data_IF_965337392602
#
_entry.id   IF_965337392602
#
_cell.length_a   1.000
_cell.length_b   1.000
_cell.length_c   1.000
_cell.angle_alpha   90.00
_cell.angle_beta   90.00
_cell.angle_gamma   90.00
#
_symmetry.space_group_name_H-M   'P 1'
#
loop_
_entity.id
_entity.type
_entity.pdbx_description
1 polymer ?
#
# COMPACT_ATOMS: atom_id res chain seq x y z
N UNK A 1 11.95 -11.93 4.32
CA UNK A 1 10.58 -12.26 4.81
C UNK A 1 9.87 -10.94 5.60
N UNK A 2 10.51 -9.85 6.02
CA UNK A 2 9.26 -8.87 6.99
C UNK A 2 8.49 -8.23 5.72
N UNK A 3 9.30 -7.67 4.53
CA UNK A 3 8.84 -6.96 3.20
C UNK A 3 7.57 -8.09 3.11
N UNK A 4 7.67 -9.34 3.05
CA UNK A 4 6.97 -10.40 2.26
C UNK A 4 5.89 -10.22 2.90
N UNK A 5 6.05 -10.47 4.53
CA UNK A 5 4.68 -10.32 5.20
C UNK A 5 4.21 -9.19 5.40
N UNK A 6 4.60 -7.85 5.36
CA UNK A 6 3.83 -6.45 4.81
C UNK A 6 2.93 -6.63 3.67
N UNK A 7 3.90 -7.02 2.14
CA UNK A 7 3.30 -6.83 1.29
C UNK A 7 2.39 -8.17 0.83
N UNK A 8 2.19 -9.17 1.06
CA UNK A 8 1.32 -10.23 1.13
C UNK A 8 0.29 -9.88 1.90
N UNK A 9 -0.02 -9.63 3.57
CA UNK A 9 -0.58 -8.73 4.01
C UNK A 9 -1.50 -8.13 3.30
N UNK A 10 -1.37 -6.66 2.82
CA UNK A 10 -1.28 -5.30 2.93
C UNK A 10 -2.04 -5.24 1.10
N UNK A 11 -1.31 -5.74 0.29
CA UNK A 11 -1.01 -5.75 -1.18
C UNK A 11 -2.51 -6.40 -1.70
N UNK A 12 -1.97 -8.01 -0.58
CA UNK A 12 -2.81 -8.85 -0.99
C UNK A 12 -4.47 -8.53 -0.87
N UNK A 13 -4.74 -7.89 0.30
CA UNK A 13 -6.38 -7.57 0.49
C UNK A 13 -6.54 -6.47 -0.25
N UNK A 14 -5.81 -5.22 -0.46
CA UNK A 14 -6.01 -4.29 -1.80
C UNK A 14 -6.45 -4.96 -3.14
N UNK A 15 -5.35 -6.09 -3.90
CA UNK A 15 -5.42 -6.62 -4.92
C UNK A 15 -6.99 -7.64 -5.23
N UNK A 16 -7.05 -8.34 -4.12
CA UNK A 16 -8.38 -9.29 -3.97
C UNK A 16 -9.47 -8.33 -3.80
N UNK A 17 -9.63 -7.47 -2.97
CA UNK A 17 -10.84 -6.90 -2.09
C UNK A 17 -11.17 -5.48 -2.42
N UNK A 18 -10.05 -4.87 -3.09
CA UNK A 18 -10.05 -3.35 -2.92
C UNK A 18 -10.56 -2.70 -1.62
N UNK A 19 -9.60 -3.45 -0.77
CA UNK A 19 -9.11 -2.84 0.22
C UNK A 19 -7.94 -2.33 0.55
N UNK A 20 -7.80 -0.85 0.75
CA UNK A 20 -6.04 -0.41 1.80
C UNK A 20 -6.62 -0.08 2.73
N UNK A 21 -5.76 -0.53 3.58
CA UNK A 21 -5.42 -0.18 4.72
C UNK A 21 -4.45 0.46 4.97
N UNK A 22 -4.28 1.79 6.57
CA UNK A 22 -3.68 2.79 6.74
C UNK A 22 -2.64 1.72 7.30
N UNK A 23 -1.58 0.71 6.15
CA UNK A 23 -0.73 0.21 6.96
C UNK A 23 0.65 1.08 7.38
N UNK A 24 0.52 1.57 7.62
CA UNK A 24 2.21 2.52 8.20
C UNK A 24 2.31 1.65 9.26
N UNK A 25 3.85 2.27 10.17
CA UNK A 25 4.36 1.80 10.81
C UNK A 25 3.26 1.57 12.10
N UNK A 26 2.79 2.91 12.70
CA UNK A 26 2.18 2.93 14.02
C UNK A 26 0.54 1.67 13.39
N UNK A 27 -0.21 1.31 12.83
CA UNK A 27 -1.06 0.70 13.07
C UNK A 27 -0.88 -0.79 12.14
N UNK A 28 0.78 -0.80 12.30
CA UNK A 28 1.11 -2.21 11.95
C UNK A 28 1.91 -2.96 13.23
N UNK A 29 1.32 -3.92 13.87
CA UNK A 29 2.39 -4.55 14.70
C UNK A 29 2.84 -5.92 14.35
N UNK A 30 4.61 -5.86 13.85
CA UNK A 30 5.09 -7.22 13.42
C UNK A 30 4.93 -8.47 14.61
N UNK A 31 4.60 -9.63 14.21
CA UNK A 31 4.88 -10.96 15.22
C UNK A 31 6.44 -11.48 15.42
N UNK A 32 7.22 -11.66 16.12
CA UNK A 32 8.42 -12.54 16.07
C UNK A 32 8.49 -13.74 16.91
N UNK A 33 8.96 -14.16 16.22
CA UNK A 33 9.41 -15.71 16.61
C UNK A 33 10.58 -16.59 16.53
N UNK A 34 11.47 -16.39 17.91
CA UNK A 34 12.67 -16.63 17.27
C UNK A 34 13.47 -15.88 16.04
N UNK A 35 13.55 -14.79 16.79
CA UNK A 35 14.24 -13.58 16.25
C UNK A 35 13.65 -13.37 14.54
N UNK A 36 12.38 -14.62 14.29
CA UNK A 36 12.29 -14.18 12.78
C UNK A 36 10.85 -13.28 12.80
N UNK A 37 10.30 -12.51 11.72
CA UNK A 37 8.67 -12.32 11.42
C UNK A 37 7.91 -13.31 10.79
N UNK A 38 7.39 -13.70 11.32
CA UNK A 38 6.23 -14.72 11.05
C UNK A 38 4.23 -14.29 11.02
N UNK A 39 4.07 -12.97 11.36
CA UNK A 39 3.22 -12.09 11.11
C UNK A 39 2.99 -10.80 11.32
N UNK A 40 1.76 -10.49 10.81
CA UNK A 40 1.74 -8.71 11.36
C UNK A 40 -0.03 -9.23 11.48
N UNK A 41 0.11 -8.23 12.84
CA UNK A 41 -1.26 -7.55 13.28
C UNK A 41 -1.43 -5.98 12.52
N UNK A 42 -2.70 -5.92 11.90
CA UNK A 42 -3.51 -4.27 11.40
C UNK A 42 -4.11 -4.08 12.30
N UNK A 43 -3.70 -2.71 13.00
CA UNK A 43 -5.46 -1.81 13.45
C UNK A 43 -5.15 -0.70 13.26
N UNK A 44 -6.41 -0.16 13.80
CA UNK A 44 -7.04 1.07 13.58
C UNK A 44 -7.43 1.37 11.96
N UNK A 45 -9.01 0.82 11.33
CA UNK A 45 -9.71 0.87 10.85
C UNK A 45 -10.41 1.87 10.10
N UNK A 46 -10.31 3.09 10.74
CA UNK A 46 -10.95 4.13 10.66
C UNK A 46 -10.72 4.96 9.07
N UNK A 47 -9.41 5.11 9.15
CA UNK A 47 -8.98 5.51 8.03
C UNK A 47 -8.66 4.57 6.66
N UNK A 48 -9.24 3.53 6.28
CA UNK A 48 -8.91 2.48 5.58
C UNK A 48 -9.87 3.18 4.09
N UNK A 49 -9.54 2.63 2.88
CA UNK A 49 -10.10 3.09 2.00
C UNK A 49 -10.59 1.56 1.00
N UNK A 50 -11.61 1.52 0.68
CA UNK A 50 -12.40 0.83 -0.04
C UNK A 50 -12.75 0.98 -1.29
N UNK A 51 -12.13 0.43 -2.75
CA UNK A 51 -12.88 0.52 -3.55
C UNK A 51 -13.81 -0.84 -3.91
N UNK A 52 -15.37 0.10 -3.95
CA UNK A 52 -16.07 -0.77 -3.79
C UNK A 52 -16.97 -1.50 -4.54
N UNK A 53 -16.41 -1.22 -5.91
CA UNK A 53 -16.53 -1.72 -7.40
C UNK A 53 -15.67 -3.24 -7.16
N UNK A 54 -14.78 -2.99 -7.10
CA UNK A 54 -14.08 -4.68 -6.42
C UNK A 54 -14.44 -5.53 -5.84
N UNK A 55 -14.57 -4.56 -4.05
CA UNK A 55 -15.34 -5.75 -3.19
C UNK A 55 -16.78 -6.28 -3.85
N UNK A 56 -17.61 -5.52 -4.18
CA UNK A 56 -18.74 -6.32 -5.26
C UNK A 56 -18.66 -7.05 -6.28
N UNK A 57 -17.50 -7.13 -7.20
CA UNK A 57 -17.22 -8.07 -7.68
C UNK A 57 -16.65 -9.79 -7.14
N UNK A 58 -16.78 -10.09 -5.51
CA UNK A 58 -16.38 -10.89 -4.72
C UNK A 58 -18.17 -10.99 -3.88
N UNK A 59 -17.93 -12.59 -3.37
CA UNK A 59 -19.15 -12.73 -2.50
C UNK A 59 -19.63 -11.71 -1.06
N UNK A 60 -18.02 -11.16 -0.83
CA UNK A 60 -17.86 -10.06 0.46
C UNK A 60 -18.91 -8.74 0.03
N UNK A 61 -18.99 -8.74 -0.76
CA UNK A 61 -20.32 -7.04 -1.65
C UNK A 61 -21.20 -6.58 -0.88
N UNK A 62 -21.39 -5.70 -0.43
CA UNK A 62 -22.64 -5.33 0.09
C UNK A 62 -23.05 -3.57 -0.33
N UNK A 63 -23.89 -2.97 0.33
CA UNK A 63 -24.50 -2.07 -0.05
C UNK A 63 -24.28 -1.19 1.21
N UNK A 64 -22.85 0.14 0.88
CA UNK A 64 -22.20 0.95 1.31
C UNK A 64 -23.08 1.80 2.11
N UNK A 65 -22.98 2.58 3.28
CA UNK A 65 -23.97 4.00 3.29
C UNK A 65 -23.48 4.93 2.84
N UNK A 66 -24.20 6.13 2.37
CA UNK A 66 -23.85 7.18 1.29
C UNK A 66 -22.33 7.65 1.67
N UNK A 67 -22.65 8.32 3.16
CA UNK A 67 -21.62 8.74 3.90
C UNK A 67 -20.61 7.95 4.76
N UNK A 68 -20.31 7.03 4.39
CA UNK A 68 -19.17 5.98 4.56
C UNK A 68 -17.64 6.91 3.92
N UNK A 69 -16.99 7.35 5.32
CA UNK A 69 -15.87 7.57 4.84
C UNK A 69 -14.78 6.65 4.55
N UNK A 70 -14.69 5.15 4.59
CA UNK A 70 -14.17 4.51 3.97
C UNK A 70 -14.02 3.98 3.08
N UNK A 71 -15.43 4.58 2.20
CA UNK A 71 -15.51 4.11 0.71
C UNK A 71 -14.65 5.12 -0.13
N UNK A 72 -13.94 4.38 -1.29
CA UNK A 72 -13.62 5.39 -2.10
C UNK A 72 -14.36 6.46 -2.87
N UNK A 73 -14.41 8.16 -3.06
CA UNK A 73 -14.87 8.52 -3.88
C UNK A 73 -14.31 8.60 -5.72
N UNK A 74 -12.55 8.60 -4.59
CA UNK A 74 -12.13 8.98 -6.26
C UNK A 74 -11.75 7.22 -6.49
N UNK A 75 -11.37 7.13 -7.96
CA UNK A 75 -10.46 5.69 -8.36
C UNK A 75 -9.40 5.42 -7.99
N UNK A 76 -8.88 6.10 -7.58
CA UNK A 76 -7.10 6.09 -7.26
C UNK A 76 -7.17 6.12 -6.03
N UNK A 77 -8.13 6.23 -5.05
CA UNK A 77 -7.84 6.70 -3.40
C UNK A 77 -7.11 5.48 -2.64
N UNK A 78 -7.93 4.02 -3.07
CA UNK A 78 -7.49 2.99 -2.43
C UNK A 78 -5.73 2.47 -2.82
N UNK A 79 -5.59 3.16 -4.43
CA UNK A 79 -4.21 2.33 -4.81
C UNK A 79 -3.44 3.93 -3.90
N UNK A 80 -3.26 4.85 -3.78
CA UNK A 80 -2.82 5.88 -3.18
C UNK A 80 -2.29 6.07 -2.03
N UNK A 81 -3.43 5.01 -1.03
CA UNK A 81 -3.52 4.78 0.24
C UNK A 81 -2.60 3.67 0.32
N UNK A 82 -2.73 2.58 -0.22
CA UNK A 82 -1.92 1.65 -0.25
C UNK A 82 -0.25 2.19 -0.34
N UNK A 83 0.03 2.75 -1.68
CA UNK A 83 1.48 3.62 -1.78
C UNK A 83 1.65 4.44 -0.74
N UNK A 84 1.17 5.43 -0.23
CA UNK A 84 1.39 6.30 0.70
C UNK A 84 1.87 5.93 2.12
N UNK A 85 1.15 4.83 2.72
CA UNK A 85 1.04 4.12 4.31
C UNK A 85 1.79 3.17 3.99
N UNK A 86 1.63 2.27 3.41
CA UNK A 86 2.69 1.17 3.29
C UNK A 86 4.09 1.06 2.54
N UNK A 87 4.22 1.57 1.21
CA UNK A 87 5.34 1.58 0.24
C UNK A 87 6.47 2.20 0.77
N UNK A 88 5.31 4.00 0.78
CA UNK A 88 6.59 4.98 1.32
C UNK A 88 6.62 5.07 3.08
N UNK A 89 5.70 5.44 3.75
CA UNK A 89 5.87 5.57 4.83
C UNK A 89 6.36 4.18 5.62
N UNK A 90 5.85 2.84 5.68
CA UNK A 90 6.34 1.91 6.56
C UNK A 90 8.06 1.32 5.73
N UNK A 91 7.40 1.10 4.55
CA UNK A 91 8.83 -0.04 4.03
C UNK A 91 10.01 1.38 3.39
N UNK A 92 9.61 2.12 2.71
CA UNK A 92 10.81 3.37 2.39
C UNK A 92 11.76 3.91 3.79
N UNK A 93 10.42 4.17 4.62
CA UNK A 93 11.47 4.80 5.52
C UNK A 93 12.37 2.99 6.32
N UNK A 94 11.78 2.52 6.85
CA UNK A 94 12.49 1.43 6.52
C UNK A 94 13.71 0.80 5.53
N UNK A 95 13.97 1.00 4.61
CA UNK A 95 14.90 1.12 3.46
C UNK A 95 15.59 2.19 3.52
N UNK A 96 15.30 3.02 4.07
CA UNK A 96 16.01 4.50 4.47
C UNK A 96 17.13 4.00 5.25
N UNK A 97 16.14 3.50 6.81
CA UNK A 97 17.13 3.43 7.74
C UNK A 97 18.17 2.09 7.63
N UNK A 98 17.84 0.90 6.48
CA UNK A 98 18.93 0.08 6.73
C UNK A 98 19.90 0.09 5.52
N UNK A 99 19.32 0.84 4.98
CA UNK A 99 20.54 1.48 3.68
C UNK A 99 21.59 2.64 4.43
N UNK A 100 21.37 3.20 5.58
CA UNK A 100 21.80 3.94 6.15
C UNK A 100 22.74 3.32 7.36
N UNK A 101 21.95 2.31 8.03
CA UNK A 101 23.00 1.40 9.02
C UNK A 101 24.08 0.78 8.18
N UNK A 102 24.01 0.35 7.31
CA UNK A 102 24.74 -1.03 6.72
C UNK A 102 25.42 -0.18 5.42
N UNK A 103 25.42 0.83 5.16
CA UNK A 103 26.50 1.98 4.33
C UNK A 103 25.92 1.40 2.90
N UNK A 104 24.84 1.01 2.62
CA UNK A 104 24.66 0.99 1.38
C UNK A 104 23.89 1.47 0.40
N UNK A 105 23.47 1.62 -0.74
CA UNK A 105 23.13 2.19 -1.40
C UNK A 105 21.35 1.91 -1.23
N UNK A 106 20.08 2.45 -1.14
CA UNK A 106 18.91 1.92 -0.80
C UNK A 106 18.04 1.36 -1.96
N UNK A 107 19.15 1.22 -3.17
CA UNK A 107 18.32 0.44 -4.13
C UNK A 107 18.71 -1.17 -4.21
N UNK A 108 19.44 -1.76 -3.31
CA UNK A 108 19.44 -2.72 -2.60
C UNK A 108 18.64 -3.56 -1.93
N UNK A 109 17.81 -2.66 -1.49
CA UNK A 109 16.36 -2.82 -0.48
C UNK A 109 15.22 -3.08 -1.18
N UNK A 110 15.42 -2.13 -1.73
CA UNK A 110 14.51 -1.43 -2.94
C UNK A 110 14.01 -3.03 -3.70
N UNK A 111 15.43 -3.68 -4.48
CA UNK A 111 14.93 -4.83 -4.73
C UNK A 111 14.77 -5.82 -4.43
N UNK A 112 14.59 -5.99 -3.32
CA UNK A 112 13.63 -6.99 -2.34
C UNK A 112 12.49 -6.58 -2.38
N UNK A 113 11.65 -5.12 -1.95
CA UNK A 113 10.60 -4.72 -1.82
C UNK A 113 9.88 -4.84 -3.30
N UNK A 114 11.00 -5.06 -4.42
CA UNK A 114 10.10 -5.16 -5.88
C UNK A 114 9.71 -6.83 -6.14
N UNK A 115 10.86 -7.52 -5.58
CA UNK A 115 10.72 -8.89 -5.86
C UNK A 115 9.38 -9.61 -5.08
N UNK A 116 9.31 -8.77 -3.92
CA UNK A 116 7.98 -9.33 -3.05
C UNK A 116 6.09 -8.87 -3.52
N UNK A 117 6.67 -7.75 -4.34
CA UNK A 117 5.59 -6.70 -5.19
C UNK A 117 4.96 -7.95 -6.22
N UNK A 118 6.11 -8.16 -7.06
CA UNK A 118 5.74 -8.95 -8.38
C UNK A 118 5.80 -10.08 -8.03
N UNK A 119 5.97 -11.05 -6.38
CA UNK A 119 5.78 -12.13 -6.21
C UNK A 119 4.54 -12.27 -5.67
N UNK A 120 4.10 -11.47 -5.17
CA UNK A 120 2.82 -10.60 -4.50
C UNK A 120 1.63 -10.97 -5.79
N UNK A 121 1.84 -10.09 -6.88
CA UNK A 121 0.95 -10.24 -8.16
C UNK A 121 0.85 -11.39 -8.87
N UNK A 122 2.07 -12.02 -9.16
CA UNK A 122 2.08 -13.30 -9.90
C UNK A 122 1.24 -14.62 -9.14
N UNK A 123 1.24 -14.67 -7.31
CA UNK A 123 0.96 -15.51 -6.79
C UNK A 123 -0.86 -15.36 -6.76
N UNK A 124 -1.36 -13.96 -7.23
CA UNK A 124 -3.01 -13.25 -7.37
C UNK A 124 -2.90 -13.69 -8.46
N UNK A 125 -2.42 -13.75 -9.55
CA UNK A 125 -2.89 -13.49 -10.97
C UNK A 125 -3.94 -14.02 -11.44
N UNK A 126 -4.23 -15.66 -11.37
CA UNK A 126 -5.79 -16.37 -11.09
C UNK A 126 -6.63 -15.79 -10.61
N UNK A 127 -6.57 -15.20 -9.52
CA UNK A 127 -7.33 -14.47 -9.05
C UNK A 127 -8.02 -13.26 -8.79
N UNK A 128 -7.18 -12.19 -9.44
CA UNK A 128 -7.92 -11.11 -9.81
C UNK A 128 -8.37 -10.87 -11.27
N UNK A 129 -9.30 -9.78 -11.29
CA UNK A 129 -9.45 -9.83 -12.66
C UNK A 129 -8.39 -8.96 -13.69
N UNK A 130 -8.12 -9.18 -15.47
CA UNK A 130 -7.29 -9.02 -15.38
C UNK A 130 -6.68 -7.24 -16.10
N UNK A 131 -8.01 -7.06 -15.63
CA UNK A 131 -8.07 -5.41 -16.28
C UNK A 131 -7.06 -4.95 -14.82
N UNK A 132 -7.71 -5.36 -13.81
CA UNK A 132 -7.33 -4.80 -12.65
C UNK A 132 -5.86 -5.02 -11.91
N UNK A 133 -5.44 -6.32 -12.75
CA UNK A 133 -4.36 -6.93 -12.76
C UNK A 133 -3.61 -5.74 -13.50
N UNK A 134 -3.62 -5.63 -14.46
CA UNK A 134 -2.71 -5.07 -15.08
C UNK A 134 -2.83 -3.34 -15.17
N UNK A 135 -3.83 -2.64 -14.59
CA UNK A 135 -3.87 -1.45 -14.34
C UNK A 135 -3.02 -1.35 -13.34
N UNK A 136 -3.31 -1.99 -11.89
CA UNK A 136 -2.95 -1.94 -10.63
C UNK A 136 -1.27 -2.13 -10.95
N UNK A 137 -1.31 -3.39 -11.65
CA UNK A 137 0.87 -3.56 -11.44
C UNK A 137 1.12 -2.57 -12.20
N UNK A 138 0.45 -1.63 -13.07
CA UNK A 138 0.85 -0.65 -13.96
C UNK A 138 1.33 0.80 -12.92
N UNK A 139 0.30 1.46 -11.72
CA UNK A 139 0.85 2.09 -10.86
C UNK A 139 1.53 2.12 -10.44
N UNK A 140 1.80 0.79 -9.29
CA UNK A 140 2.30 0.60 -8.70
C UNK A 140 3.85 0.01 -8.83
N UNK A 141 4.13 -0.83 -10.03
CA UNK A 141 5.44 -0.69 -10.21
C UNK A 141 6.05 0.31 -11.13
N UNK A 142 5.08 1.25 -11.89
CA UNK A 142 5.73 1.82 -13.35
C UNK A 142 5.34 3.07 -13.19
N UNK A 143 4.53 3.48 -12.63
CA UNK A 143 3.91 4.56 -12.62
C UNK A 143 4.57 5.59 -11.61
N UNK A 144 4.91 6.92 -11.55
CA UNK A 144 5.25 7.82 -10.06
C UNK A 144 4.02 7.90 -9.14
N UNK A 145 4.59 7.81 -8.19
CA UNK A 145 3.95 7.07 -7.05
C UNK A 145 3.24 8.58 -6.72
N UNK A 146 1.64 9.00 -6.07
CA UNK A 146 0.99 9.91 -5.77
C UNK A 146 0.63 9.57 -4.58
N UNK A 147 1.15 10.50 -3.38
CA UNK A 147 1.47 10.54 -1.85
C UNK A 147 0.84 11.83 -1.39
N UNK A 148 0.25 11.27 -0.17
CA UNK A 148 -0.34 12.83 0.61
C UNK A 148 1.24 13.90 0.55
N UNK A 149 0.44 14.86 0.37
CA UNK A 149 1.53 16.15 0.69
C UNK A 149 0.91 17.01 2.49
N UNK A 150 1.03 16.45 3.02
CA UNK A 150 0.95 16.76 4.19
C UNK A 150 1.03 17.79 4.68
N UNK A 151 2.24 18.56 4.78
CA UNK A 151 2.75 19.70 5.11
C UNK A 151 2.10 20.65 3.97
N UNK A 152 1.48 20.31 2.50
CA UNK A 152 1.09 21.46 1.78
C UNK A 152 -0.18 21.51 2.61
N UNK A 153 -0.69 20.06 2.62
CA UNK A 153 -2.50 20.31 3.14
C UNK A 153 -2.21 21.04 4.80
N UNK A 154 -1.73 21.36 5.65
CA UNK A 154 -1.44 21.81 6.71
C UNK A 154 -1.12 23.20 6.25
N UNK A 155 -0.44 23.92 5.10
CA UNK A 155 -0.16 25.35 4.69
C UNK A 155 -1.34 25.58 4.67
N UNK A 156 -2.20 24.83 3.58
CA UNK A 156 -3.70 25.42 2.83
C UNK A 156 -4.78 25.08 4.04
N UNK A 157 -4.99 25.03 5.42
CA UNK A 157 -6.11 24.40 5.71
C UNK A 157 -6.53 22.81 5.36
N UNK A 158 -6.09 22.37 4.44
CA UNK A 158 -6.78 21.64 3.43
C UNK A 158 -6.80 20.18 4.23
N UNK A 159 -7.78 19.96 5.41
CA UNK A 159 -7.07 18.91 6.60
C UNK A 159 -8.32 17.76 6.10
N UNK A 160 -9.59 18.16 5.62
CA UNK A 160 -10.65 17.12 4.95
C UNK A 160 -10.35 17.32 3.38
N UNK A 161 -9.40 17.55 2.94
CA UNK A 161 -8.82 17.33 1.22
C UNK A 161 -7.82 16.93 1.06
N UNK A 162 -7.61 15.55 -0.02
CA UNK A 162 -6.31 15.22 0.08
C UNK A 162 -5.55 15.83 -0.91
N UNK A 163 -3.99 16.52 -0.42
CA UNK A 163 -3.53 17.55 -1.49
C UNK A 163 -2.47 16.31 -1.99
N UNK A 164 -2.73 15.62 -3.07
CA UNK A 164 -1.19 14.79 -3.25
C UNK A 164 -0.13 15.52 -4.54
N UNK A 165 0.81 14.97 -4.27
CA UNK A 165 2.04 15.03 -4.43
C UNK A 165 2.50 13.91 -5.70
N UNK A 166 3.37 14.40 -6.61
CA UNK A 166 4.07 12.94 -7.06
C UNK A 166 5.24 12.91 -6.86
N UNK A 167 6.06 11.65 -6.51
CA UNK A 167 7.18 11.78 -5.95
C UNK A 167 7.93 10.51 -7.30
N UNK A 168 9.57 10.12 -7.70
CA UNK A 168 9.92 9.23 -8.23
C UNK A 168 9.62 7.96 -7.65
N UNK A 169 9.06 6.61 -8.30
CA UNK A 169 8.61 5.58 -8.24
C UNK A 169 10.22 4.87 -7.62
N UNK A 170 10.73 4.18 -6.96
CA UNK A 170 11.56 3.28 -6.43
C UNK A 170 11.69 1.72 -7.07
N UNK A 171 10.37 1.41 -7.45
CA UNK A 171 10.37 0.35 -8.20
C UNK A 171 11.10 0.33 -9.28
N UNK A 172 11.28 1.25 -9.89
CA UNK A 172 12.03 1.46 -11.26
C UNK A 172 13.63 1.25 -11.01
N UNK A 173 14.14 2.12 -10.42
CA UNK A 173 15.65 1.66 -10.21
C UNK A 173 15.95 0.49 -9.37
N UNK A 174 15.29 0.05 -8.58
CA UNK A 174 15.49 -0.75 -7.72
C UNK A 174 15.18 -2.08 -8.36
#
# INVERSE_FOLDING_TARGET
MYAGIVINGYLGLFLLYGISLEGHQQNTTMIFENYKPIALCSRDFGGMKVDLATLNSTQYGYEAHPESSTITKEKDEATNTFIHTVMQYHLGELVTLLADHYHVKEAVFWKVVKAQVEACFLRLKDRIDPARYTEEYQRIMHADWRVKGLMRMRLNDATHHNINITVENPLRIG
#
